data_IF_624854998985
#
_entry.id   IF_624854998985
#
_cell.length_a   1.000
_cell.length_b   1.000
_cell.length_c   1.000
_cell.angle_alpha   90.00
_cell.angle_beta   90.00
_cell.angle_gamma   90.00
#
_symmetry.space_group_name_H-M   'P 1'
#
loop_
_entity.id
_entity.type
_entity.pdbx_description
1 polymer ?
#
# COMPACT_ATOMS: atom_id res chain seq x y z
N UNK A 1 13.57 8.51 -3.13
CA UNK A 1 11.82 9.28 -2.63
C UNK A 1 10.73 7.97 -3.01
N UNK A 2 10.56 7.83 -3.96
CA UNK A 2 9.67 6.14 -3.90
C UNK A 2 9.63 5.43 -2.50
N UNK A 3 11.08 4.54 -1.98
CA UNK A 3 11.15 3.92 -1.47
C UNK A 3 11.31 5.08 0.03
N UNK A 4 11.47 6.02 0.50
CA UNK A 4 10.63 6.71 1.26
C UNK A 4 9.61 7.05 2.15
N UNK A 5 8.73 7.21 0.72
CA UNK A 5 7.11 7.15 1.44
C UNK A 5 6.91 5.88 1.36
N UNK A 6 7.08 4.74 1.00
CA UNK A 6 6.79 3.57 0.86
C UNK A 6 7.19 3.14 2.69
N UNK A 7 8.70 3.54 3.11
CA UNK A 7 8.73 3.42 4.67
C UNK A 7 7.59 4.39 5.52
N UNK A 8 7.29 5.45 5.12
CA UNK A 8 6.33 6.17 5.79
C UNK A 8 4.94 5.45 6.02
N UNK A 9 4.65 4.81 4.91
CA UNK A 9 3.55 3.90 4.88
C UNK A 9 3.67 2.71 5.97
N UNK A 10 4.63 2.19 5.77
CA UNK A 10 4.90 1.32 6.48
C UNK A 10 5.17 1.64 7.70
N UNK A 11 4.93 2.59 8.24
CA UNK A 11 5.12 3.20 9.54
C UNK A 11 4.31 3.93 10.51
N UNK A 12 3.16 4.20 9.54
CA UNK A 12 2.16 5.62 10.05
C UNK A 12 1.43 4.54 10.76
N UNK A 13 1.14 5.57 11.99
CA UNK A 13 0.48 4.88 12.91
C UNK A 13 -1.25 4.65 12.50
N UNK A 14 -1.86 3.86 12.83
CA UNK A 14 -3.19 3.38 12.40
C UNK A 14 -4.57 4.66 12.59
N UNK A 15 -4.54 5.09 13.76
CA UNK A 15 -5.15 6.48 13.74
C UNK A 15 -5.22 7.18 13.13
N UNK A 16 -4.07 7.44 12.39
CA UNK A 16 -3.89 8.75 11.33
C UNK A 16 -4.64 8.83 9.98
N UNK A 17 -6.43 8.54 10.17
CA UNK A 17 -6.99 8.49 9.56
C UNK A 17 -6.90 9.75 7.84
N UNK A 18 -6.22 11.03 8.14
CA UNK A 18 -6.16 12.12 7.03
C UNK A 18 -4.42 11.39 5.93
N UNK A 19 -3.35 11.01 6.65
CA UNK A 19 -2.52 10.32 6.62
C UNK A 19 -2.10 9.65 5.45
N UNK A 20 -3.15 8.81 5.16
CA UNK A 20 -2.65 7.81 4.19
C UNK A 20 -3.52 8.45 2.48
N UNK A 21 -4.11 9.80 2.83
CA UNK A 21 -4.49 9.92 1.12
C UNK A 21 -3.32 10.77 0.70
N UNK A 22 -2.60 10.94 1.96
CA UNK A 22 -1.32 12.10 1.76
C UNK A 22 -0.54 11.44 1.20
N UNK A 23 -0.27 10.39 1.97
CA UNK A 23 0.97 9.10 1.24
C UNK A 23 0.61 8.59 -0.23
N UNK A 24 -0.53 8.42 -0.53
CA UNK A 24 -0.76 7.65 -1.27
C UNK A 24 -0.38 8.63 -2.93
N UNK A 25 -0.82 10.14 -2.55
CA UNK A 25 -0.40 11.46 -3.49
C UNK A 25 1.04 11.09 -3.67
N UNK A 26 1.42 11.20 -2.36
CA UNK A 26 3.04 11.70 -2.39
C UNK A 26 3.55 10.25 -3.10
N UNK A 27 3.39 9.11 -2.73
CA UNK A 27 3.52 7.61 -3.42
C UNK A 27 3.76 7.91 -5.49
N UNK A 28 2.64 8.59 -5.34
CA UNK A 28 2.09 8.45 -6.90
C UNK A 28 2.83 9.61 -7.35
N UNK A 29 2.77 10.55 -7.43
CA UNK A 29 3.89 11.65 -7.54
C UNK A 29 5.50 11.61 -7.19
N UNK A 30 5.94 10.86 -6.31
CA UNK A 30 7.66 10.26 -6.44
C UNK A 30 8.11 9.48 -7.85
N UNK A 31 6.76 8.32 -7.79
CA UNK A 31 6.93 7.72 -9.20
C UNK A 31 6.75 8.08 -10.48
N UNK A 32 5.78 9.22 -10.69
CA UNK A 32 6.07 10.25 -11.49
C UNK A 32 7.13 10.94 -12.01
N UNK A 33 7.83 11.10 -11.24
CA UNK A 33 9.29 11.55 -11.52
C UNK A 33 10.10 10.72 -12.52
N UNK A 34 9.96 9.87 -12.59
CA UNK A 34 10.67 8.58 -13.58
C UNK A 34 10.08 8.77 -14.66
N UNK A 35 8.80 9.34 -14.30
CA UNK A 35 8.04 9.24 -16.27
C UNK A 35 8.80 10.15 -16.92
N UNK A 36 8.32 11.50 -16.04
CA UNK A 36 8.74 12.94 -16.20
C UNK A 36 10.55 12.83 -16.77
N UNK A 37 11.23 12.13 -16.84
CA UNK A 37 12.64 12.53 -16.94
C UNK A 37 12.82 11.37 -17.98
N UNK A 38 11.90 10.57 -18.53
CA UNK A 38 11.89 8.97 -19.41
C UNK A 38 11.28 10.38 -20.78
N UNK A 39 10.43 10.72 -20.17
CA UNK A 39 9.72 11.39 -21.28
C UNK A 39 9.79 13.14 -21.53
N UNK A 40 9.82 14.00 -20.88
CA UNK A 40 9.93 15.32 -20.63
C UNK A 40 11.41 15.72 -20.38
N UNK A 41 12.70 15.01 -20.47
CA UNK A 41 13.62 15.27 -20.43
C UNK A 41 14.11 15.55 -19.43
N UNK A 42 15.36 16.12 -18.98
CA UNK A 42 16.51 16.74 -17.85
C UNK A 42 15.22 17.98 -16.97
N UNK A 43 15.25 18.66 -17.60
CA UNK A 43 14.42 19.87 -17.30
C UNK A 43 12.93 19.68 -16.91
N UNK A 44 12.31 18.79 -17.22
CA UNK A 44 10.41 18.50 -17.08
C UNK A 44 11.21 17.28 -15.40
N UNK A 45 11.74 16.28 -15.90
CA UNK A 45 12.24 15.73 -14.49
C UNK A 45 12.51 16.88 -12.99
N UNK A 46 13.51 17.20 -13.64
CA UNK A 46 13.77 18.31 -12.03
C UNK A 46 12.69 19.23 -11.40
N UNK A 47 11.73 19.38 -12.22
CA UNK A 47 10.59 20.35 -11.76
C UNK A 47 9.79 19.31 -11.15
N UNK A 48 9.68 17.75 -11.82
CA UNK A 48 9.12 16.81 -10.77
C UNK A 48 9.26 16.75 -9.75
N UNK A 49 10.69 16.69 -9.48
CA UNK A 49 11.84 16.23 -8.49
C UNK A 49 11.60 16.95 -7.47
N UNK A 50 11.39 18.62 -8.00
CA UNK A 50 11.23 19.85 -6.82
C UNK A 50 9.74 19.75 -6.09
N UNK A 51 8.74 19.27 -6.84
CA UNK A 51 7.47 19.13 -6.72
C UNK A 51 7.04 17.96 -5.55
N UNK A 52 7.79 16.59 -5.86
CA UNK A 52 7.68 15.38 -5.26
C UNK A 52 8.54 15.81 -4.00
N UNK A 53 9.96 16.21 -3.84
CA UNK A 53 10.26 16.86 -2.56
C UNK A 53 9.68 17.67 -1.87
N UNK A 54 9.24 18.38 -2.37
CA UNK A 54 7.98 19.79 -1.38
C UNK A 54 7.30 18.93 -0.87
N UNK A 55 6.31 18.17 -1.79
CA UNK A 55 5.80 17.26 -1.49
C UNK A 55 6.00 16.74 0.38
N UNK A 56 7.13 15.85 0.11
CA UNK A 56 7.51 15.59 1.22
C UNK A 56 7.29 16.04 2.14
N UNK A 57 8.07 17.38 2.11
CA UNK A 57 8.44 18.07 3.19
C UNK A 57 6.94 18.78 3.42
N UNK A 58 6.28 18.90 2.92
CA UNK A 58 5.29 19.78 3.52
C UNK A 58 4.11 18.83 3.98
N UNK A 59 4.16 17.44 3.84
CA UNK A 59 3.57 16.35 4.67
C UNK A 59 5.03 15.64 5.77
N UNK A 60 5.55 16.52 6.53
CA UNK A 60 6.28 16.04 7.56
C UNK A 60 5.84 15.88 8.81
N UNK A 61 4.57 16.57 9.09
CA UNK A 61 3.84 16.15 9.96
C UNK A 61 3.87 14.87 10.41
N UNK A 62 3.49 14.37 9.29
CA UNK A 62 3.41 12.38 9.23
C UNK A 62 4.31 11.63 10.23
N UNK A 63 5.79 12.22 10.22
CA UNK A 63 7.08 11.97 10.81
C UNK A 63 6.60 12.04 12.29
N UNK A 64 5.31 11.79 12.64
CA UNK A 64 5.25 11.53 14.23
C UNK A 64 5.99 11.13 15.14
N UNK A 65 6.45 9.97 14.97
CA UNK A 65 7.44 9.27 15.66
C UNK A 65 8.84 8.92 14.82
N UNK A 66 10.09 9.81 15.25
CA UNK A 66 11.50 9.97 14.91
C UNK A 66 11.44 8.14 15.10
N UNK A 67 11.31 7.51 14.36
CA UNK A 67 12.20 5.76 14.36
C UNK A 67 13.11 5.98 13.08
N UNK A 68 14.07 5.47 13.20
CA UNK A 68 14.83 4.66 11.78
C UNK A 68 13.96 4.20 10.85
N UNK A 69 14.76 4.92 9.63
CA UNK A 69 14.12 4.62 8.06
C UNK A 69 14.26 3.17 7.82
N UNK A 70 15.02 2.38 8.79
CA UNK A 70 15.37 0.92 8.10
C UNK A 70 15.92 0.60 9.60
N UNK A 71 14.21 0.41 9.88
CA UNK A 71 14.82 -0.73 11.31
C UNK A 71 15.23 -2.12 10.44
N UNK A 72 16.11 -2.89 10.88
CA UNK A 72 16.89 -4.14 10.42
C UNK A 72 15.35 -4.82 10.83
N UNK A 73 15.18 -5.39 9.32
CA UNK A 73 14.29 -6.66 10.04
C UNK A 73 14.17 -7.84 11.25
N UNK A 74 13.80 -7.88 12.14
CA UNK A 74 13.93 -8.50 13.10
C UNK A 74 14.24 -9.96 12.80
N UNK A 75 14.74 -10.74 13.38
CA UNK A 75 15.37 -12.29 12.77
C UNK A 75 13.83 -12.91 12.61
N UNK A 76 13.23 -13.44 11.33
CA UNK A 76 12.04 -14.15 11.15
C UNK A 76 11.98 -15.08 12.08
N UNK A 77 10.37 -15.17 12.47
CA UNK A 77 9.71 -15.92 14.09
C UNK A 77 9.01 -16.66 12.98
N UNK A 78 9.28 -16.79 11.65
CA UNK A 78 8.14 -17.85 11.15
C UNK A 78 9.06 -19.21 11.17
N UNK A 79 9.32 -20.35 12.17
CA UNK A 79 10.37 -21.33 12.22
C UNK A 79 8.97 -22.78 11.51
N UNK A 80 9.40 -23.26 10.45
CA UNK A 80 8.51 -24.22 10.09
C UNK A 80 7.24 -23.83 9.56
N UNK A 81 6.62 -22.72 9.44
CA UNK A 81 5.60 -22.41 8.66
C UNK A 81 5.62 -22.52 7.03
N UNK A 82 4.89 -23.01 6.30
CA UNK A 82 4.63 -23.23 4.88
C UNK A 82 4.22 -21.85 4.36
N UNK A 83 5.34 -21.15 2.82
CA UNK A 83 4.57 -20.03 2.46
C UNK A 83 2.73 -19.94 2.23
N UNK A 84 2.76 -21.01 2.07
CA UNK A 84 0.93 -20.54 1.50
C UNK A 84 0.29 -20.56 2.84
N UNK A 85 0.41 -20.85 4.24
CA UNK A 85 -0.01 -20.52 5.44
C UNK A 85 0.42 -18.73 5.42
N UNK A 86 1.76 -18.49 5.56
CA UNK A 86 2.20 -17.23 5.91
C UNK A 86 1.56 -15.91 4.91
N UNK A 87 1.05 -16.50 3.42
CA UNK A 87 0.57 -16.00 2.91
C UNK A 87 -0.68 -15.56 3.12
N UNK A 88 -1.38 -16.91 3.24
CA UNK A 88 -2.87 -16.80 3.61
C UNK A 88 -3.41 -15.56 5.31
N UNK A 89 -2.64 -15.87 6.37
CA UNK A 89 -2.07 -15.10 7.17
C UNK A 89 -2.10 -13.19 7.06
N UNK A 90 -1.37 -13.08 5.68
CA UNK A 90 -1.20 -11.44 5.12
C UNK A 90 -2.55 -11.44 4.73
N UNK A 91 -3.19 -11.92 3.39
CA UNK A 91 -4.57 -11.71 3.34
C UNK A 91 -5.68 -11.97 3.85
N UNK A 92 -5.65 -12.97 4.90
CA UNK A 92 -6.69 -12.83 6.02
C UNK A 92 -6.71 -11.48 6.77
N UNK A 93 -5.38 -10.91 7.28
CA UNK A 93 -5.19 -9.53 8.38
C UNK A 93 -6.27 -8.73 7.09
N UNK A 94 -5.26 -8.42 5.83
CA UNK A 94 -6.29 -7.52 4.91
C UNK A 94 -8.07 -7.79 4.73
N UNK A 95 -8.76 -9.12 4.88
CA UNK A 95 -9.94 -8.99 4.37
C UNK A 95 -10.26 -8.92 5.70
N UNK A 96 -10.00 -9.17 7.40
CA UNK A 96 -10.53 -8.71 8.20
C UNK A 96 -9.89 -7.09 9.18
N UNK A 97 -9.32 -6.73 7.98
CA UNK A 97 -8.97 -4.95 8.16
C UNK A 97 -8.71 -4.46 9.52
N UNK A 98 -7.12 -5.49 9.93
CA UNK A 98 -5.92 -5.63 10.63
C UNK A 98 -4.93 -4.74 10.16
N UNK A 99 -5.25 -3.34 10.50
CA UNK A 99 -3.83 -2.08 9.43
C UNK A 99 -3.08 -2.78 10.35
N UNK A 100 -2.17 -2.89 11.60
CA UNK A 100 -1.49 -3.12 12.89
C UNK A 100 -1.04 -4.10 12.55
N UNK A 101 -1.77 -5.37 12.50
CA UNK A 101 -1.19 -6.89 11.84
C UNK A 101 -0.89 -6.62 10.53
N UNK A 102 -1.24 -6.19 9.85
CA UNK A 102 -1.04 -6.96 8.25
C UNK A 102 0.38 -6.37 7.94
N UNK A 103 0.89 -5.17 8.63
CA UNK A 103 2.17 -4.79 8.71
C UNK A 103 3.21 -5.75 9.27
N UNK A 104 2.80 -6.01 10.64
CA UNK A 104 3.94 -7.30 11.50
C UNK A 104 3.76 -8.14 10.11
N UNK A 105 2.74 -8.70 9.31
CA UNK A 105 2.68 -10.68 9.15
C UNK A 105 3.43 -10.29 8.06
N UNK A 106 2.92 -9.29 6.83
CA UNK A 106 3.58 -9.17 5.63
C UNK A 106 5.32 -9.03 6.14
N UNK A 107 6.08 -8.37 6.95
CA UNK A 107 7.26 -8.12 7.52
C UNK A 107 8.19 -9.65 7.56
N UNK A 108 7.64 -10.50 8.59
CA UNK A 108 7.14 -11.37 8.91
C UNK A 108 7.79 -12.98 7.59
N UNK A 109 6.64 -12.50 6.48
CA UNK A 109 6.72 -13.24 5.31
C UNK A 109 7.67 -13.00 4.70
N UNK A 110 8.08 -11.80 4.59
CA UNK A 110 8.92 -11.35 4.04
C UNK A 110 10.25 -11.82 4.30
N UNK A 111 10.46 -11.72 5.31
CA UNK A 111 11.81 -12.28 6.58
C UNK A 111 12.00 -13.44 6.57
N UNK A 112 10.89 -14.50 6.57
CA UNK A 112 11.22 -15.71 5.97
C UNK A 112 11.80 -16.04 5.06
N UNK A 113 11.85 -15.12 3.76
CA UNK A 113 12.32 -15.35 2.47
C UNK A 113 11.62 -15.70 1.34
N UNK A 114 10.15 -15.85 1.94
CA UNK A 114 9.15 -16.07 0.57
C UNK A 114 8.89 -15.45 -0.13
N UNK A 115 8.55 -15.40 -1.53
CA UNK A 115 7.81 -14.90 -2.19
C UNK A 115 7.60 -13.43 -2.72
N UNK A 116 8.29 -12.45 -2.62
CA UNK A 116 7.63 -11.19 -3.09
C UNK A 116 6.79 -11.18 -4.00
N UNK A 117 7.03 -11.32 -4.85
CA UNK A 117 6.22 -11.16 -6.15
C UNK A 117 5.02 -12.37 -5.99
N UNK A 118 4.87 -13.38 -5.62
CA UNK A 118 3.88 -14.14 -5.16
C UNK A 118 2.97 -13.16 -3.99
N UNK A 119 2.92 -12.81 -3.18
CA UNK A 119 2.80 -12.00 -2.33
C UNK A 119 1.76 -10.48 -2.96
N UNK A 120 2.76 -9.75 -3.88
CA UNK A 120 2.49 -9.00 -4.61
C UNK A 120 1.36 -9.09 -5.84
N UNK A 121 1.36 -10.40 -6.21
CA UNK A 121 0.24 -10.92 -7.15
C UNK A 121 -1.24 -11.16 -6.45
N UNK A 122 -0.60 -11.66 -5.46
CA UNK A 122 -2.17 -12.18 -4.30
C UNK A 122 -2.94 -11.06 -3.81
N UNK A 123 -2.06 -10.00 -3.41
CA UNK A 123 -2.53 -8.66 -2.86
C UNK A 123 -3.11 -7.57 -3.85
N UNK A 124 -2.36 -8.26 -4.89
CA UNK A 124 -3.03 -7.36 -6.36
C UNK A 124 -4.81 -7.68 -6.94
N UNK A 125 -4.98 -9.28 -6.66
CA UNK A 125 -5.93 -9.68 -6.93
C UNK A 125 -7.00 -9.62 -6.00
N UNK A 126 -6.85 -9.51 -4.37
CA UNK A 126 -7.24 -9.47 -3.52
C UNK A 126 -8.09 -7.89 -3.39
N UNK A 127 -7.18 -6.67 -4.35
CA UNK A 127 -6.73 -5.42 -4.00
C UNK A 127 -8.47 -5.06 -5.59
N UNK A 128 -7.74 -6.01 -6.67
CA UNK A 128 -8.51 -5.39 -8.12
C UNK A 128 -9.90 -6.42 -8.09
N UNK A 129 -10.67 -7.17 -6.82
CA UNK A 129 -11.69 -8.01 -6.84
C UNK A 129 -12.88 -6.89 -6.25
N UNK A 130 -12.49 -5.62 -5.29
CA UNK A 130 -13.01 -5.11 -5.09
C UNK A 130 -13.35 -3.79 -5.23
N UNK A 131 -14.08 -2.92 -5.40
CA UNK A 131 -14.02 -1.32 -5.85
C UNK A 131 -12.65 -0.47 -4.73
N UNK A 132 -11.90 -0.54 -5.32
CA UNK A 132 -11.25 -0.25 -4.11
C UNK A 132 -10.24 1.34 -4.04
N UNK A 133 -11.31 2.12 -5.22
CA UNK A 133 -10.89 3.37 -5.97
C UNK A 133 -9.64 3.42 -6.39
N UNK A 134 -9.32 3.94 -7.68
CA UNK A 134 -8.54 4.20 -8.09
C UNK A 134 -6.92 4.96 -7.28
N UNK A 135 -6.96 5.56 -6.30
CA UNK A 135 -5.46 5.64 -5.68
C UNK A 135 -4.99 4.32 -5.58
N UNK A 136 -5.34 3.37 -4.62
CA UNK A 136 -5.09 2.21 -4.40
C UNK A 136 -4.78 1.23 -5.93
N UNK A 137 -5.33 1.31 -6.42
CA UNK A 137 -5.17 0.99 -8.03
C UNK A 137 -3.75 1.37 -8.57
N UNK A 138 -3.59 2.82 -8.58
CA UNK A 138 -2.20 3.09 -8.70
C UNK A 138 -1.52 2.75 -8.05
N UNK A 139 -1.38 3.07 -6.84
CA UNK A 139 -0.36 2.72 -6.11
C UNK A 139 0.09 1.14 -6.05
N UNK A 140 -0.85 0.17 -6.23
CA UNK A 140 -0.75 -1.28 -6.47
C UNK A 140 0.35 -1.60 -7.79
N UNK A 141 -0.09 -0.41 -8.35
CA UNK A 141 0.76 -0.20 -9.97
C UNK A 141 1.97 0.21 -9.95
N UNK A 142 2.70 0.96 -9.05
CA UNK A 142 3.61 1.73 -8.58
C UNK A 142 4.33 0.50 -7.78
N UNK A 143 4.32 0.15 -6.95
CA UNK A 143 4.32 -0.95 -5.92
C UNK A 143 5.24 -2.04 -6.64
N UNK A 144 4.04 -2.69 -8.15
CA UNK A 144 4.53 -3.85 -9.09
C UNK A 144 6.24 -2.83 -9.72
N UNK A 145 5.97 -2.21 -10.21
CA UNK A 145 6.95 -1.16 -10.63
C UNK A 145 8.49 -1.35 -10.18
N UNK A 146 8.16 -0.53 -9.19
CA UNK A 146 9.34 -0.33 -7.75
C UNK A 146 9.89 -1.33 -7.61
N UNK A 147 8.91 -2.44 -7.24
CA UNK A 147 9.40 -3.38 -6.37
C UNK A 147 10.36 -4.45 -7.33
N UNK A 148 10.61 -4.29 -8.50
CA UNK A 148 11.33 -4.81 -9.59
C UNK A 148 12.78 -3.90 -10.09
N UNK A 149 12.18 -2.68 -9.92
CA UNK A 149 13.47 -1.64 -10.18
C UNK A 149 14.43 -1.40 -8.72
N UNK A 150 13.85 -1.64 -7.90
CA UNK A 150 14.33 -1.82 -6.39
C UNK A 150 15.14 -3.17 -5.95
N UNK A 151 15.24 -3.70 -6.96
CA UNK A 151 16.04 -5.73 -6.43
C UNK A 151 17.19 -5.27 -6.37
N UNK A 152 17.84 -5.64 -4.91
CA UNK A 152 18.81 -5.76 -3.97
C UNK A 152 19.26 -4.31 -3.12
N UNK A 153 17.78 -3.69 -3.10
CA UNK A 153 18.07 -2.38 -2.31
C UNK A 153 17.60 -2.92 -0.92
N UNK A 154 17.93 -2.39 0.17
CA UNK A 154 17.34 -3.05 1.55
C UNK A 154 16.20 -2.11 2.09
N UNK A 155 15.69 -1.14 1.68
CA UNK A 155 14.33 -0.82 2.01
C UNK A 155 12.95 -1.25 0.94
N UNK A 156 14.03 -2.27 -0.13
CA UNK A 156 12.71 -2.74 -0.76
C UNK A 156 11.16 -2.75 -0.13
N UNK A 157 11.28 -3.87 0.94
CA UNK A 157 10.22 -4.94 1.66
C UNK A 157 9.61 -3.79 2.23
N UNK A 158 10.18 -2.56 2.49
CA UNK A 158 8.38 -1.38 2.86
C UNK A 158 7.82 -1.24 1.38
N UNK A 159 8.15 -1.51 0.45
CA UNK A 159 6.85 -1.04 -0.62
C UNK A 159 6.01 -2.19 -0.37
N UNK A 160 5.81 -3.37 -0.14
CA UNK A 160 4.87 -4.47 0.45
C UNK A 160 4.09 -4.18 1.78
N UNK A 161 5.11 -3.84 2.60
CA UNK A 161 4.87 -3.56 3.79
C UNK A 161 3.44 -2.08 3.69
N UNK A 162 4.00 -1.19 3.01
CA UNK A 162 3.33 0.02 3.31
C UNK A 162 1.51 -0.16 2.02
N UNK A 163 2.12 -1.11 0.97
CA UNK A 163 0.70 -1.64 0.20
C UNK A 163 -0.40 -2.59 0.92
N UNK A 164 0.09 -3.25 1.82
CA UNK A 164 -0.80 -4.26 2.16
C UNK A 164 -1.36 -3.50 3.67
N UNK A 165 -0.27 -2.62 4.51
CA UNK A 165 -1.34 -1.50 5.19
C UNK A 165 -2.06 -0.68 4.80
N UNK A 166 -2.43 -0.29 3.90
CA UNK A 166 -2.50 1.00 2.55
C UNK A 166 -3.86 0.05 2.31
N UNK A 167 -3.98 -1.15 1.90
CA UNK A 167 -5.16 -1.94 1.16
C UNK A 167 -5.70 -2.44 2.04
N UNK A 168 -5.15 -2.65 3.40
CA UNK A 168 -6.41 -2.81 4.72
C UNK A 168 -7.14 -1.57 5.15
N UNK A 169 -6.40 -0.86 5.11
CA UNK A 169 -6.61 0.71 5.59
C UNK A 169 -8.14 1.12 4.11
N UNK A 170 -8.18 1.49 3.06
CA UNK A 170 -9.30 1.62 2.39
C UNK A 170 -10.21 0.70 2.66
N UNK A 171 -9.80 -0.77 2.81
CA UNK A 171 -11.01 -1.65 3.36
C UNK A 171 -11.73 -1.26 4.04
N UNK A 172 -11.20 -0.83 5.21
CA UNK A 172 -11.71 0.07 6.43
C UNK A 172 -12.61 1.38 6.23
N UNK A 173 -12.52 2.19 5.10
CA UNK A 173 -13.55 2.96 4.91
C UNK A 173 -14.75 2.42 4.16
N UNK A 174 -15.86 2.33 5.23
CA UNK A 174 -17.08 1.52 5.26
C UNK A 174 -17.92 1.71 3.56
N UNK A 175 -17.60 3.03 2.76
CA UNK A 175 -18.57 3.59 1.56
C UNK A 175 -17.64 2.82 0.71
N UNK A 176 -16.79 1.67 0.08
CA UNK A 176 -16.41 1.10 -1.28
C UNK A 176 -17.13 0.15 -1.19
N UNK A 177 -17.77 -0.85 0.22
CA UNK A 177 -17.64 -1.94 0.52
C UNK A 177 -19.43 -1.94 0.16
N UNK A 178 -20.26 -0.66 0.34
CA UNK A 178 -21.51 -0.78 0.32
C UNK A 178 -21.85 -0.52 -0.91
N UNK A 179 -21.11 0.25 -1.88
CA UNK A 179 -21.50 0.12 -3.39
C UNK A 179 -21.54 -0.90 -3.90
N UNK A 180 -20.10 -1.92 -3.98
CA UNK A 180 -19.96 -2.82 -4.01
C UNK A 180 -21.13 -4.13 -4.25
N UNK A 181 -21.70 -4.37 -2.66
CA UNK A 181 -22.62 -4.89 -2.09
C UNK A 181 -24.23 -4.44 -2.86
N UNK A 182 -24.42 -2.98 -3.06
CA UNK A 182 -25.39 -2.52 -3.63
C UNK A 182 -25.49 -3.28 -4.73
N UNK A 183 -24.48 -3.05 -5.94
CA UNK A 183 -24.11 -3.40 -7.23
C UNK A 183 -24.93 -4.96 -7.55
N UNK A 184 -24.25 -5.64 -6.14
CA UNK A 184 -24.83 -7.15 -6.12
C UNK A 184 -25.81 -7.36 -5.49
N UNK A 185 -26.64 -6.54 -4.93
CA UNK A 185 -28.06 -6.65 -4.79
C UNK A 185 -29.07 -6.65 -5.57
N UNK A 186 -28.56 -5.00 -6.59
CA UNK A 186 -29.44 -5.05 -7.81
C UNK A 186 -29.31 -6.09 -8.92
N UNK A 187 -27.91 -6.57 -9.02
CA UNK A 187 -27.98 -7.94 -9.78
C UNK A 187 -28.59 -8.93 -9.58
N UNK A 188 -28.78 -9.09 -8.21
CA UNK A 188 -30.14 -10.47 -7.69
C UNK A 188 -31.41 -10.11 -7.70
N UNK A 189 -32.03 -8.83 -8.57
CA UNK A 189 -32.73 -8.14 -8.67
C UNK A 189 -33.11 -7.81 -6.79
N UNK A 190 -33.01 -7.78 -5.92
CA UNK A 190 -33.19 -7.05 -4.55
C UNK A 190 -33.02 -5.60 -4.71
N UNK A 191 -34.21 -4.72 -3.92
CA UNK A 191 -34.20 -3.60 -3.59
C UNK A 191 -32.81 -2.93 -2.93
N UNK A 192 -32.44 -1.87 -2.86
CA UNK A 192 -31.16 -1.26 -2.10
C UNK A 192 -32.01 -0.41 -1.41
N UNK A 193 -32.93 -0.56 -0.28
CA UNK A 193 -33.62 0.06 0.15
C UNK A 193 -32.41 1.26 1.17
N UNK A 194 -31.25 1.29 1.38
CA UNK A 194 -30.04 1.86 1.75
C UNK A 194 -29.91 3.17 0.99
N UNK A 195 -30.27 3.05 -0.39
CA UNK A 195 -29.96 4.47 -1.04
C UNK A 195 -30.83 5.43 -0.98
N UNK A 196 -31.70 5.05 -0.07
CA UNK A 196 -32.67 6.17 0.27
C UNK A 196 -33.10 7.00 1.39
N UNK A 197 -32.55 6.65 2.12
CA UNK A 197 -32.53 6.82 3.76
C UNK A 197 -31.03 7.47 4.12
N UNK A 198 -30.34 7.88 3.09
CA UNK A 198 -29.38 8.68 3.62
C UNK A 198 -29.15 10.62 3.24
#
# INVERSE_FOLDING_TARGET
>A
MVLLVADRMARTPVNLNPGWGSLSHELILSSSVRTALRYGGFKVGARALYHAAWQSFSDRWLNITPRSLIEPLGAATLDGSNEDMALRTVLDSIETVQVGEVGRHTREYLNAGFSGHRLLSDMGRSILRDDNGWNLVHSLRIVFDEWTLCEGHPARNQLLIGLSRWATDVRKRAGNQSASQTAQRFARGQTAVDLYES
#
